data_IF_145625804183
#
_entry.id   IF_145625804183
#
_cell.length_a   1.000
_cell.length_b   1.000
_cell.length_c   1.000
_cell.angle_alpha   90.00
_cell.angle_beta   90.00
_cell.angle_gamma   90.00
#
_symmetry.space_group_name_H-M   'P 1'
#
loop_
_entity.id
_entity.type
_entity.pdbx_description
1 polymer ?
#
# COMPACT_ATOMS: atom_id res chain seq x y z
N UNK A 1 3.29 -15.05 8.38
CA UNK A 1 3.65 -14.00 8.18
C UNK A 1 3.19 -13.21 8.31
N UNK A 2 3.60 -12.01 10.07
CA UNK A 2 2.57 -11.48 10.20
C UNK A 2 2.28 -10.64 10.22
N UNK A 3 1.13 -10.21 11.11
CA UNK A 3 0.73 -8.23 10.82
C UNK A 3 2.07 -7.94 11.73
N UNK A 4 3.00 -8.42 12.34
CA UNK A 4 4.12 -7.77 13.24
C UNK A 4 5.08 -7.86 11.55
N UNK A 5 5.54 -8.34 10.58
CA UNK A 5 6.13 -7.80 9.99
C UNK A 5 5.64 -6.54 8.77
N UNK A 6 4.46 -6.63 8.52
CA UNK A 6 3.67 -5.63 7.67
C UNK A 6 3.91 -4.10 8.77
N UNK A 7 3.81 -4.48 10.21
CA UNK A 7 3.58 -3.01 11.26
C UNK A 7 5.06 -2.79 11.40
N UNK A 8 5.94 -3.10 11.46
CA UNK A 8 7.77 -3.41 11.34
C UNK A 8 8.07 -2.53 10.09
N UNK A 9 7.69 -2.80 8.94
CA UNK A 9 7.92 -2.56 7.87
C UNK A 9 7.30 -0.58 7.75
N UNK A 10 6.15 -0.84 7.71
CA UNK A 10 4.99 0.15 7.79
C UNK A 10 4.12 0.95 9.26
N UNK A 11 5.04 1.35 10.06
CA UNK A 11 4.77 1.48 11.53
C UNK A 11 3.43 2.57 11.39
N UNK A 12 3.76 3.33 10.20
CA UNK A 12 2.36 3.99 10.39
C UNK A 12 0.92 3.92 9.83
N UNK A 13 0.90 2.26 9.67
CA UNK A 13 0.07 1.44 9.81
C UNK A 13 -1.11 0.70 10.65
N UNK A 14 -1.61 1.11 11.04
CA UNK A 14 -2.39 0.81 12.02
C UNK A 14 -3.75 -0.55 11.54
N UNK A 15 -3.42 -1.90 12.57
CA UNK A 15 -5.22 -2.55 12.17
C UNK A 15 -6.43 -2.08 12.51
N UNK A 16 -7.19 -2.15 12.03
CA UNK A 16 -8.35 -1.87 12.30
C UNK A 16 -8.67 -3.66 12.40
N UNK A 17 -8.66 -4.30 13.46
CA UNK A 17 -9.40 -5.14 13.62
C UNK A 17 -10.96 -5.00 14.10
N UNK A 18 -11.64 -5.15 13.64
CA UNK A 18 -13.27 -6.06 13.23
C UNK A 18 -13.28 -7.19 13.46
N UNK A 19 -13.93 -7.54 14.76
CA UNK A 19 -14.06 -8.98 15.06
C UNK A 19 -14.68 -10.17 13.97
N UNK A 20 -14.81 -9.39 12.33
CA UNK A 20 -14.81 -10.38 11.23
C UNK A 20 -14.16 -9.56 10.29
N UNK A 21 -13.97 -10.83 8.96
CA UNK A 21 -13.16 -10.08 7.95
C UNK A 21 -13.99 -9.37 6.98
N UNK A 22 -13.31 -8.19 6.39
CA UNK A 22 -11.93 -8.14 5.91
C UNK A 22 -10.76 -7.73 6.80
N UNK A 23 -10.02 -8.37 6.96
CA UNK A 23 -8.47 -7.57 7.82
C UNK A 23 -8.13 -6.34 7.12
N UNK A 24 -8.41 -4.61 7.74
CA UNK A 24 -8.64 -3.55 7.22
C UNK A 24 -7.20 -2.68 8.06
N UNK A 25 -6.40 -2.20 7.19
CA UNK A 25 -5.03 -1.67 7.67
C UNK A 25 -5.61 0.48 7.41
N UNK A 26 -5.81 1.07 8.16
CA UNK A 26 -5.54 2.54 7.89
C UNK A 26 -4.48 3.22 8.74
N UNK A 27 -3.99 4.20 7.81
CA UNK A 27 -2.84 5.28 8.39
C UNK A 27 -2.24 5.50 7.66
N UNK A 28 -0.06 5.37 7.44
CA UNK A 28 0.15 6.47 6.57
C UNK A 28 1.17 5.51 5.96
N UNK A 29 1.63 5.95 4.47
CA UNK A 29 2.35 5.30 3.92
C UNK A 29 3.82 6.23 3.61
N UNK A 30 4.60 6.39 3.50
CA UNK A 30 5.55 7.30 3.72
C UNK A 30 6.37 7.29 2.41
N UNK A 31 6.41 8.21 0.98
CA UNK A 31 7.15 7.99 0.00
C UNK A 31 7.97 9.46 0.17
N UNK A 32 9.63 9.15 -0.27
CA UNK A 32 10.32 9.84 0.28
C UNK A 32 9.42 10.99 1.55
N UNK A 33 9.87 11.90 1.72
CA UNK A 33 9.27 13.02 2.97
C UNK A 33 8.29 12.94 3.02
N UNK A 34 7.24 12.44 2.09
CA UNK A 34 5.31 12.88 2.01
C UNK A 34 4.66 11.53 3.08
N UNK A 35 4.01 11.72 3.60
CA UNK A 35 3.40 11.17 4.57
C UNK A 35 2.08 10.87 3.81
N UNK A 36 1.53 9.52 3.26
CA UNK A 36 0.14 9.74 2.37
C UNK A 36 -0.50 9.07 3.19
N UNK A 37 -1.80 9.47 3.01
CA UNK A 37 -3.08 8.85 3.72
C UNK A 37 -3.52 7.47 3.15
N UNK A 38 -3.43 6.67 3.68
CA UNK A 38 -4.10 4.93 3.13
C UNK A 38 -5.09 4.37 3.97
N UNK A 39 -5.93 3.50 3.27
CA UNK A 39 -6.83 2.80 3.88
C UNK A 39 -6.56 1.23 3.00
N UNK A 40 -6.45 0.07 3.23
CA UNK A 40 -5.66 -0.84 2.77
C UNK A 40 -6.94 -2.06 3.57
N UNK A 41 -7.86 -2.84 2.68
CA UNK A 41 -8.26 -3.81 2.87
C UNK A 41 -8.33 -5.01 2.50
N UNK A 42 -8.00 -6.00 3.15
CA UNK A 42 -7.63 -7.51 2.63
C UNK A 42 -8.94 -8.25 2.97
N UNK A 43 -9.44 -9.64 1.97
CA UNK A 43 -10.66 -10.39 2.85
C UNK A 43 -8.85 -11.06 3.12
N UNK A 44 -8.27 -11.44 2.70
CA UNK A 44 -7.62 -12.95 2.76
C UNK A 44 -5.78 -13.22 3.00
N UNK A 45 -6.13 -11.84 4.56
CA UNK A 45 -4.48 -11.14 4.83
C UNK A 45 -3.78 -12.57 5.09
N UNK A 46 -2.39 -13.08 4.63
CA UNK A 46 -1.63 -12.05 4.27
C UNK A 46 -1.64 -11.84 2.45
N UNK A 47 -2.42 -12.91 1.90
CA UNK A 47 -2.66 -12.37 0.61
C UNK A 47 -2.81 -11.17 -0.03
N UNK A 48 -2.50 -11.14 -1.29
CA UNK A 48 -2.85 -9.62 -1.85
C UNK A 48 -4.12 -9.63 -2.58
N UNK A 49 -4.70 -11.49 -2.69
CA UNK A 49 -5.85 -11.55 -3.32
C UNK A 49 -6.83 -10.75 -3.21
N UNK A 50 -7.19 -10.07 -3.58
CA UNK A 50 -8.83 -8.97 -2.98
C UNK A 50 -8.22 -8.07 -2.38
N UNK A 51 -6.61 -7.64 -2.25
CA UNK A 51 -6.92 -6.15 -1.67
C UNK A 51 -7.36 -4.72 -1.94
N UNK A 52 -8.25 -3.88 -1.86
CA UNK A 52 -8.41 -2.96 -1.85
C UNK A 52 -7.19 -2.15 -0.84
N UNK A 53 -6.95 -1.08 -1.88
CA UNK A 53 -6.18 0.81 -1.52
C UNK A 53 -6.86 1.56 -1.67
N UNK A 54 -7.19 2.26 -1.10
CA UNK A 54 -7.74 3.66 -1.01
C UNK A 54 -6.95 4.55 -0.40
N UNK A 55 -6.94 5.93 -1.04
CA UNK A 55 -5.62 6.64 -0.90
C UNK A 55 -6.03 8.53 -0.98
N UNK A 56 -5.69 9.21 -0.57
CA UNK A 56 -5.92 10.73 -1.13
C UNK A 56 -5.89 11.11 -2.15
N UNK A 57 -6.15 12.45 -2.90
CA UNK A 57 -6.06 12.62 -4.05
C UNK A 57 -4.30 13.20 -4.49
N UNK A 58 -3.39 13.43 -3.75
CA UNK A 58 -2.50 13.46 -4.26
C UNK A 58 -1.73 12.24 -4.28
N UNK A 59 -1.93 11.01 -3.95
CA UNK A 59 -1.03 9.78 -3.62
C UNK A 59 -1.95 9.31 -5.10
N UNK A 60 -3.31 9.56 -5.22
CA UNK A 60 -4.07 8.97 -6.29
C UNK A 60 -3.57 9.14 -7.74
N UNK A 61 -3.04 10.72 -7.63
CA UNK A 61 -2.19 10.99 -8.82
C UNK A 61 -1.51 10.58 -9.41
N UNK A 62 -0.65 10.26 -8.38
CA UNK A 62 0.82 9.20 -8.10
C UNK A 62 0.21 7.70 -8.59
N UNK A 63 -0.71 7.09 -8.22
CA UNK A 63 -0.87 5.96 -8.89
C UNK A 63 -1.32 5.94 -10.07
N UNK A 64 -2.13 7.19 -10.78
CA UNK A 64 -2.44 7.48 -12.12
C UNK A 64 -1.17 7.37 -12.73
N UNK A 65 -0.34 7.85 -12.61
CA UNK A 65 0.59 8.01 -13.53
C UNK A 65 1.32 6.73 -13.51
N UNK A 66 1.79 5.92 -12.86
CA UNK A 66 2.20 4.69 -12.51
C UNK A 66 1.30 3.20 -12.48
N UNK A 67 0.38 3.63 -13.27
CA UNK A 67 -0.88 2.54 -12.87
C UNK A 67 -0.50 1.11 -13.50
N UNK A 68 0.22 1.43 -14.79
CA UNK A 68 1.12 0.29 -15.70
C UNK A 68 1.94 -1.01 -14.76
N UNK A 69 2.78 0.08 -14.16
CA UNK A 69 4.00 -0.52 -13.47
C UNK A 69 3.35 -1.18 -12.35
N UNK A 70 2.47 -0.88 -11.55
CA UNK A 70 1.91 -1.55 -10.00
C UNK A 70 0.81 -2.20 -10.59
N UNK A 71 0.02 -2.33 -11.89
CA UNK A 71 -0.86 -3.89 -12.29
C UNK A 71 0.13 -4.49 -12.58
N UNK A 72 1.14 -4.82 -13.10
CA UNK A 72 2.37 -5.42 -12.75
C UNK A 72 2.97 -6.15 -12.13
N UNK A 73 3.22 -5.52 -10.85
CA UNK A 73 3.52 -5.62 -9.42
C UNK A 73 2.21 -6.66 -8.34
N UNK A 74 1.37 -6.12 -8.98
CA UNK A 74 -0.36 -7.17 -8.41
C UNK A 74 -0.15 -8.38 -8.95
N UNK A 75 0.01 -8.64 -10.21
CA UNK A 75 0.55 -9.47 -10.84
C UNK A 75 1.29 -10.54 -10.20
N UNK A 76 2.64 -10.21 -10.20
CA UNK A 76 3.80 -10.81 -9.25
C UNK A 76 4.55 -11.21 -8.27
N UNK A 77 3.16 -10.05 -7.27
CA UNK A 77 3.63 -10.11 -5.97
C UNK A 77 2.03 -11.14 -5.30
N UNK A 78 2.75 -12.28 -4.24
CA UNK A 78 2.00 -13.46 -3.70
C UNK A 78 1.25 -12.17 -2.32
N UNK A 79 1.78 -11.63 -1.72
CA UNK A 79 1.20 -11.03 -0.39
C UNK A 79 1.35 -9.05 -0.15
N UNK A 80 0.69 -8.95 0.36
CA UNK A 80 0.29 -7.50 0.76
C UNK A 80 1.35 -6.58 1.31
N UNK A 81 2.45 -7.35 1.80
CA UNK A 81 3.70 -6.78 2.08
C UNK A 81 4.86 -6.51 1.19
N UNK A 82 5.03 -7.61 0.40
CA UNK A 82 5.61 -7.50 -1.05
C UNK A 82 4.83 -6.35 -1.99
N UNK A 83 3.68 -6.34 -2.51
CA UNK A 83 3.10 -5.57 -2.92
C UNK A 83 3.18 -3.80 -2.20
N UNK A 84 3.28 -3.61 -1.18
CA UNK A 84 3.55 -2.46 -0.35
C UNK A 84 4.78 -1.60 -0.65
N UNK A 85 5.87 -2.43 -0.29
CA UNK A 85 7.34 -2.27 -0.94
C UNK A 85 6.96 -2.13 -1.83
N UNK A 86 7.14 -2.51 -2.79
CA UNK A 86 6.71 -2.18 -4.63
C UNK A 86 6.09 -1.09 -4.57
N UNK A 87 5.50 -0.78 -4.70
CA UNK A 87 4.46 0.15 -4.21
C UNK A 87 4.97 1.53 -3.89
N UNK A 88 5.16 1.25 -2.69
CA UNK A 88 6.03 2.74 -2.03
C UNK A 88 7.26 2.95 -3.08
N UNK A 89 8.08 1.92 -3.54
CA UNK A 89 9.09 2.23 -4.21
C UNK A 89 8.94 2.86 -5.83
N UNK A 90 7.52 2.34 -6.13
CA UNK A 90 7.17 2.59 -7.85
C UNK A 90 6.68 4.75 -7.42
N UNK A 91 5.98 4.58 -6.23
CA UNK A 91 5.32 5.55 -6.17
C UNK A 91 6.28 6.70 -5.42
N UNK A 92 7.58 6.08 -4.92
CA UNK A 92 8.62 7.51 -4.53
C UNK A 92 9.38 8.04 -6.47
N UNK A 93 9.51 6.74 -7.08
CA UNK A 93 10.33 6.94 -8.18
C UNK A 93 9.80 7.97 -9.02
N UNK A 94 8.05 7.77 -9.52
CA UNK A 94 7.08 8.63 -10.16
C UNK A 94 6.91 10.16 -9.11
N UNK A 95 6.69 10.22 -8.05
CA UNK A 95 6.63 11.20 -7.36
C UNK A 95 8.47 12.02 -7.87
N UNK A 96 8.90 11.62 -7.78
CA UNK A 96 10.36 12.36 -7.62
C UNK A 96 10.61 12.73 -9.65
N UNK A 97 9.89 12.11 -10.44
CA UNK A 97 10.10 12.67 -11.66
C UNK A 97 9.00 13.35 -12.16
N UNK A 98 8.17 13.82 -11.20
CA UNK A 98 7.02 14.86 -11.30
C UNK A 98 7.72 16.26 -10.84
N UNK A 99 8.27 16.25 -10.43
CA UNK A 99 9.71 17.62 -10.10
C UNK A 99 8.79 18.28 -8.77
N UNK A 100 8.84 17.51 -7.69
CA UNK A 100 8.61 17.58 -6.59
C UNK A 100 9.94 17.21 -5.77
#
# INVERSE_FOLDING_TARGET
MAVSDLCTKFPLLCISVSSGQPHSFSGFISIGDIDYAVYLSTPHFPLLKGLTLSTDAQLSSIIHTCQAQLSEVEKTCSTVLEYLIKFQHICFISAKRAGR
#
